data_IF_372293358262
#
_entry.id   IF_372293358262
#
_cell.length_a   1.000
_cell.length_b   1.000
_cell.length_c   1.000
_cell.angle_alpha   90.00
_cell.angle_beta   90.00
_cell.angle_gamma   90.00
#
_symmetry.space_group_name_H-M   'P 1'
#
loop_
_entity.id
_entity.type
_entity.pdbx_description
1 polymer ?
#
# COMPACT_ATOMS: atom_id res chain seq x y z
N UNK A 1 22.59 30.00 10.98
CA UNK A 1 22.90 28.85 11.20
C UNK A 1 22.48 27.84 11.89
N UNK A 2 21.92 28.00 13.35
CA UNK A 2 21.62 27.47 14.24
C UNK A 2 19.78 26.69 13.27
N UNK A 3 18.93 27.75 13.04
CA UNK A 3 17.41 27.47 12.53
C UNK A 3 17.88 26.78 11.08
N UNK A 4 18.80 26.65 10.47
CA UNK A 4 19.23 25.78 9.18
C UNK A 4 19.17 24.18 10.06
N UNK A 5 19.65 24.25 10.75
CA UNK A 5 20.50 22.31 11.09
C UNK A 5 18.84 22.64 12.21
N UNK A 6 18.20 23.52 12.43
CA UNK A 6 17.08 22.52 13.15
C UNK A 6 15.88 22.36 11.92
N UNK A 7 15.77 23.11 11.12
CA UNK A 7 14.95 22.73 10.03
C UNK A 7 15.60 21.85 9.02
N UNK A 8 16.76 21.55 8.90
CA UNK A 8 17.14 19.92 8.54
C UNK A 8 17.06 19.18 9.24
N UNK A 9 17.49 19.03 10.33
CA UNK A 9 16.88 17.78 11.37
C UNK A 9 15.78 17.53 11.33
N UNK A 10 14.44 18.33 11.10
CA UNK A 10 13.17 18.20 11.59
C UNK A 10 12.99 17.78 10.02
N UNK A 11 13.38 18.18 8.98
CA UNK A 11 12.85 17.34 7.58
C UNK A 11 13.57 16.21 7.43
N UNK A 12 14.84 15.99 8.11
CA UNK A 12 15.12 14.40 7.92
C UNK A 12 14.15 13.16 8.45
N UNK A 13 13.82 13.77 9.88
CA UNK A 13 12.61 12.94 10.45
C UNK A 13 11.57 12.94 10.03
N UNK A 14 10.68 14.00 9.04
CA UNK A 14 9.45 13.87 8.64
C UNK A 14 9.67 13.08 7.72
N UNK A 15 10.56 13.02 6.70
CA UNK A 15 11.03 11.85 5.51
C UNK A 15 11.36 10.59 5.75
N UNK A 16 11.86 10.16 7.16
CA UNK A 16 12.46 9.10 7.37
C UNK A 16 10.57 8.18 7.98
N UNK A 17 10.24 9.57 8.66
CA UNK A 17 8.50 8.60 9.09
C UNK A 17 8.15 8.48 8.00
N UNK A 18 7.78 9.28 7.10
CA UNK A 18 6.78 9.23 5.89
C UNK A 18 7.14 7.90 5.08
N UNK A 19 8.37 7.56 5.05
CA UNK A 19 8.92 6.17 4.70
C UNK A 19 8.78 4.93 5.48
N UNK A 20 8.57 5.09 6.65
CA UNK A 20 8.81 3.59 7.69
C UNK A 20 6.93 3.96 7.95
N UNK A 21 6.14 4.84 7.92
CA UNK A 21 5.06 4.81 8.36
C UNK A 21 4.47 4.55 6.61
N UNK A 22 4.40 4.11 6.10
CA UNK A 22 4.22 3.33 4.64
C UNK A 22 3.03 2.14 5.19
N UNK A 23 2.13 2.02 4.74
CA UNK A 23 1.11 1.38 5.76
C UNK A 23 1.36 -0.11 5.46
N UNK A 24 0.92 -0.52 6.15
CA UNK A 24 1.21 -2.27 5.93
C UNK A 24 0.68 -2.87 4.81
N UNK A 25 1.22 -3.14 3.76
CA UNK A 25 0.38 -4.07 2.37
C UNK A 25 -0.81 -4.88 2.95
N UNK A 26 -0.89 -4.84 3.96
CA UNK A 26 -2.23 -5.42 4.74
C UNK A 26 -3.31 -4.58 4.50
N UNK A 27 -3.24 -3.18 4.51
CA UNK A 27 -4.11 -2.30 4.19
C UNK A 27 -3.95 -1.63 2.65
N UNK A 28 -3.45 -2.09 1.55
CA UNK A 28 -3.43 -2.03 0.44
C UNK A 28 -4.40 -3.25 0.13
N UNK A 29 -5.57 -2.82 0.51
CA UNK A 29 -6.79 -3.72 -0.07
C UNK A 29 -7.20 -3.79 -1.69
N UNK A 30 -5.88 -4.00 -2.22
CA UNK A 30 -5.94 -4.77 -3.85
C UNK A 30 -6.01 -6.55 -3.21
N UNK A 31 -6.95 -6.68 -3.06
CA UNK A 31 -6.83 -8.50 -3.41
C UNK A 31 -6.05 -8.65 -4.46
N UNK A 32 -5.35 -9.60 -3.81
CA UNK A 32 -4.13 -10.13 -4.98
C UNK A 32 -4.62 -11.14 -5.72
N UNK A 33 -5.52 -11.82 -5.17
CA UNK A 33 -5.94 -12.80 -5.70
C UNK A 33 -7.30 -12.73 -6.32
N UNK A 34 -7.89 -12.61 -7.27
CA UNK A 34 -9.42 -12.48 -7.59
C UNK A 34 -10.30 -13.63 -6.49
N UNK A 35 -11.45 -13.23 -5.55
CA UNK A 35 -12.11 -14.64 -4.71
C UNK A 35 -13.20 -14.68 -5.89
N UNK A 36 -13.69 -16.10 -5.58
CA UNK A 36 -14.82 -16.58 -6.61
C UNK A 36 -15.50 -15.43 -6.68
N UNK A 37 -15.94 -14.18 -5.83
CA UNK A 37 -17.39 -13.12 -5.83
C UNK A 37 -16.68 -12.73 -6.63
N UNK A 38 -14.94 -11.71 -6.39
CA UNK A 38 -14.84 -10.36 -7.12
C UNK A 38 -14.35 -10.83 -8.19
N UNK A 39 -14.36 -12.21 -9.12
CA UNK A 39 -14.12 -12.29 -10.30
C UNK A 39 -15.11 -12.49 -11.45
N UNK A 40 -16.50 -12.47 -11.05
CA UNK A 40 -17.59 -12.12 -11.46
C UNK A 40 -18.01 -10.94 -11.91
N UNK A 41 -18.03 -9.84 -10.89
CA UNK A 41 -17.55 -8.17 -11.27
C UNK A 41 -16.57 -8.17 -12.19
N UNK A 42 -15.80 -8.75 -12.56
CA UNK A 42 -14.53 -8.68 -13.54
C UNK A 42 -14.55 -9.67 -15.20
N UNK A 43 -16.13 -10.22 -14.73
CA UNK A 43 -16.69 -11.29 -16.02
C UNK A 43 -15.55 -12.01 -16.28
N UNK A 44 -14.92 -12.75 -15.17
CA UNK A 44 -13.73 -13.98 -15.21
C UNK A 44 -14.92 -15.06 -14.94
N UNK A 45 -15.30 -15.92 -15.44
CA UNK A 45 -16.11 -17.21 -15.32
C UNK A 45 -15.73 -18.24 -14.39
N UNK A 46 -15.65 -18.06 -13.06
CA UNK A 46 -15.16 -19.17 -12.40
C UNK A 46 -15.55 -20.38 -12.79
N UNK A 47 -16.06 -20.89 -13.67
CA UNK A 47 -15.94 -22.18 -13.48
C UNK A 47 -15.27 -23.13 -14.64
N UNK A 48 -14.54 -22.19 -15.10
CA UNK A 48 -13.95 -22.59 -16.37
C UNK A 48 -12.07 -23.04 -15.79
N UNK A 49 -12.10 -22.97 -14.34
CA UNK A 49 -10.78 -23.76 -14.03
C UNK A 49 -10.96 -24.82 -12.90
N UNK A 50 -12.39 -25.41 -13.16
CA UNK A 50 -12.50 -26.71 -12.10
C UNK A 50 -12.00 -28.45 -13.59
N UNK A 51 -11.60 -28.64 -13.17
CA UNK A 51 -10.68 -29.97 -14.02
C UNK A 51 -12.09 -30.91 -13.80
#
# INVERSE_FOLDING_TARGET
MKLFLSLLAVAAVAIVLSRSLKLSNRYERAPRELSEWNSIDKGIDPTEDTP
#
